data_IF_893961003864
#
_entry.id   IF_893961003864
#
_cell.length_a   1.000
_cell.length_b   1.000
_cell.length_c   1.000
_cell.angle_alpha   90.00
_cell.angle_beta   90.00
_cell.angle_gamma   90.00
#
_symmetry.space_group_name_H-M   'P 1'
#
loop_
_entity.id
_entity.type
_entity.pdbx_description
1 polymer ?
#
# COMPACT_ATOMS: atom_id res chain seq x y z
N UNK A 1 -0.38 2.02 -17.09
CA UNK A 1 0.34 0.39 -16.08
C UNK A 1 0.16 1.87 -14.52
N UNK A 2 -0.75 1.28 -13.82
CA UNK A 2 -0.95 1.98 -12.54
C UNK A 2 0.53 2.37 -11.50
N UNK A 3 0.83 3.74 -11.36
CA UNK A 3 1.99 3.84 -10.99
C UNK A 3 1.33 4.54 -9.23
N UNK A 4 0.32 3.78 -8.97
CA UNK A 4 0.26 3.38 -7.81
C UNK A 4 0.76 2.11 -7.19
N UNK A 5 0.68 1.30 -7.94
CA UNK A 5 0.99 -0.32 -7.83
C UNK A 5 2.16 -0.30 -8.08
N UNK A 6 3.18 0.74 -9.07
CA UNK A 6 4.60 0.68 -8.98
C UNK A 6 5.25 0.78 -7.65
N UNK A 7 4.42 2.30 -7.16
CA UNK A 7 4.92 2.52 -5.63
C UNK A 7 4.63 1.25 -4.75
N UNK A 8 3.28 0.81 -4.69
CA UNK A 8 3.31 0.25 -3.52
C UNK A 8 4.48 -1.16 -3.55
N UNK A 9 4.48 -1.71 -4.53
CA UNK A 9 5.30 -2.95 -4.96
C UNK A 9 6.85 -2.76 -4.82
N UNK A 10 7.42 -1.54 -5.56
CA UNK A 10 8.72 -1.01 -5.38
C UNK A 10 9.07 -0.67 -3.83
N UNK A 11 8.14 -0.52 -3.01
CA UNK A 11 8.50 -0.34 -1.51
C UNK A 11 8.60 -1.81 -0.78
N UNK A 12 7.28 -2.55 -1.24
CA UNK A 12 7.38 -3.86 -0.53
C UNK A 12 8.59 -4.67 -0.83
N UNK A 13 8.92 -3.96 -2.32
CA UNK A 13 10.46 -5.31 -1.93
C UNK A 13 12.11 -4.41 -1.32
N UNK A 14 11.77 -3.53 -1.11
CA UNK A 14 12.94 -2.52 -0.25
C UNK A 14 12.14 -2.68 1.62
N UNK A 15 11.52 -2.95 1.90
CA UNK A 15 11.15 -3.42 3.17
C UNK A 15 11.44 -4.45 3.51
N UNK A 16 12.19 -4.78 5.24
CA UNK A 16 12.15 -5.77 5.69
C UNK A 16 11.13 -6.33 6.53
N UNK A 17 9.81 -6.07 6.36
CA UNK A 17 8.52 -6.61 7.02
C UNK A 17 7.24 -5.88 6.53
N UNK A 18 6.10 -6.48 6.42
CA UNK A 18 4.63 -5.76 6.27
C UNK A 18 4.77 -4.68 7.15
N UNK A 19 5.18 -4.33 8.39
CA UNK A 19 5.06 -2.91 9.54
C UNK A 19 5.55 -1.97 8.59
N UNK A 20 7.15 -2.48 8.32
CA UNK A 20 7.61 -1.44 7.76
C UNK A 20 7.11 -0.60 6.24
N UNK A 21 6.88 -1.71 5.57
CA UNK A 21 6.05 -1.63 3.92
C UNK A 21 4.92 -0.73 4.25
N UNK A 22 3.88 -0.71 5.19
CA UNK A 22 2.81 -0.26 5.99
C UNK A 22 2.84 1.24 6.10
N UNK A 23 4.34 1.07 7.29
CA UNK A 23 5.02 2.49 7.58
C UNK A 23 5.55 3.48 6.67
N UNK A 24 6.17 3.04 5.59
CA UNK A 24 6.26 3.84 3.96
C UNK A 24 5.61 4.64 3.46
N UNK A 25 4.35 3.40 3.46
CA UNK A 25 3.01 3.73 2.81
C UNK A 25 2.37 5.28 2.78
N UNK A 26 2.50 5.35 4.38
CA UNK A 26 1.60 6.26 5.08
C UNK A 26 2.45 7.48 4.54
N UNK A 27 4.10 7.40 4.15
CA UNK A 27 4.62 8.94 4.23
C UNK A 27 4.15 9.53 2.37
N UNK A 28 3.76 8.08 1.81
CA UNK A 28 2.93 8.88 0.67
C UNK A 28 1.16 9.21 0.52
N UNK A 29 0.99 8.54 1.37
CA UNK A 29 -0.56 9.30 1.94
C UNK A 29 -1.67 7.64 1.78
N UNK A 30 -0.81 6.84 1.50
CA UNK A 30 -1.52 5.45 1.42
C UNK A 30 -1.21 4.55 2.34
N UNK A 31 -2.90 3.94 2.71
CA UNK A 31 -3.00 2.59 3.98
C UNK A 31 -3.48 1.66 3.32
N UNK A 32 -2.47 0.13 3.90
CA UNK A 32 -2.21 -0.85 3.40
C UNK A 32 -3.29 -1.26 4.17
N UNK A 33 -4.19 -2.46 3.92
CA UNK A 33 -4.77 -3.11 4.85
C UNK A 33 -4.94 -4.74 4.26
N UNK A 34 -4.77 -5.36 5.54
CA UNK A 34 -4.43 -6.74 4.83
C UNK A 34 -5.72 -7.61 5.17
N UNK A 35 -6.22 -8.38 3.94
CA UNK A 35 -7.64 -8.91 4.21
C UNK A 35 -7.13 -10.08 3.92
N UNK A 36 -8.11 -11.33 3.70
CA UNK A 36 -8.67 -12.42 3.68
C UNK A 36 -7.86 -13.45 1.97
N UNK A 37 -8.12 -12.02 1.48
CA UNK A 37 -7.16 -12.25 -0.28
C UNK A 37 -5.56 -11.58 -0.41
N UNK A 38 -5.22 -10.65 0.20
CA UNK A 38 -4.24 -10.31 -0.22
C UNK A 38 -4.18 -8.55 0.60
N UNK A 39 -3.72 -7.98 -0.07
CA UNK A 39 -3.96 -6.56 0.38
C UNK A 39 -4.79 -5.63 -0.27
N UNK A 40 -5.65 -4.25 0.65
CA UNK A 40 -6.36 -3.39 -0.01
C UNK A 40 -5.22 -2.04 0.14
N UNK A 41 -5.11 -1.53 -0.82
CA UNK A 41 -4.55 0.01 -0.82
C UNK A 41 -5.57 1.06 -0.90
N UNK A 42 -5.46 2.08 -0.05
CA UNK A 42 -6.78 3.09 0.03
C UNK A 42 -6.13 4.41 0.30
N UNK A 43 -6.69 5.47 -0.48
CA UNK A 43 -6.25 6.56 0.19
C UNK A 43 -6.67 7.32 1.36
N UNK A 44 -5.72 8.05 2.12
CA UNK A 44 -5.33 8.25 3.53
C UNK A 44 -6.40 9.00 3.32
N UNK A 45 -6.58 10.43 2.79
CA UNK A 45 -7.54 11.49 3.00
C UNK A 45 -8.88 11.17 2.22
N UNK A 46 -9.27 9.71 1.68
CA UNK A 46 -10.40 10.06 1.55
C UNK A 46 -11.21 8.76 1.36
N UNK A 47 -10.54 7.77 2.07
CA UNK A 47 -10.96 6.07 2.23
C UNK A 47 -11.31 5.28 1.35
N UNK A 48 -10.81 5.91 -0.36
CA UNK A 48 -11.29 5.22 -0.71
C UNK A 48 -10.04 4.32 -1.40
N UNK A 49 -11.22 3.11 -1.60
CA UNK A 49 -9.86 1.53 -2.07
C UNK A 49 -9.66 2.11 -3.48
N UNK A 50 -7.79 2.09 -3.77
CA UNK A 50 -7.55 2.48 -4.55
C UNK A 50 -7.18 1.40 -5.76
N UNK A 51 -6.60 0.39 -5.19
CA UNK A 51 -6.62 -1.17 -5.70
C UNK A 51 -6.62 -2.26 -4.62
N UNK A 52 -6.64 -3.79 -5.52
CA UNK A 52 -6.26 -4.88 -4.78
C UNK A 52 -4.98 -5.61 -4.75
N UNK A 53 -4.27 -5.79 -4.53
CA UNK A 53 -3.55 -6.49 -4.51
C UNK A 53 -3.20 -7.86 -3.86
#
# INVERSE_FOLDING_TARGET
MDEIRSIVMREKQQSVSNREWKHRLVGYGYKLEETASGFVVSSMRGGEALLTL
#
